data_IF_130528355594
#
_entry.id   IF_130528355594
#
_cell.length_a   1.000
_cell.length_b   1.000
_cell.length_c   1.000
_cell.angle_alpha   90.00
_cell.angle_beta   90.00
_cell.angle_gamma   90.00
#
_symmetry.space_group_name_H-M   'P 1'
#
loop_
_entity.id
_entity.type
_entity.pdbx_description
1 polymer ?
#
# COMPACT_ATOMS: atom_id res chain seq x y z
N UNK A 1 52.30 2.31 -6.22
CA UNK A 1 51.14 1.45 -6.72
C UNK A 1 50.22 1.73 -5.29
N UNK A 2 51.05 2.76 -3.75
CA UNK A 2 50.39 3.09 -2.79
C UNK A 2 50.11 4.93 -3.01
N UNK A 3 50.35 5.28 -4.08
CA UNK A 3 50.10 6.72 -4.69
C UNK A 3 48.66 7.10 -5.14
N UNK A 4 48.29 6.15 -5.89
CA UNK A 4 47.05 5.89 -6.31
C UNK A 4 45.61 5.65 -5.52
N UNK A 5 46.36 4.92 -4.38
CA UNK A 5 45.56 4.26 -3.18
C UNK A 5 45.07 5.65 -2.39
N UNK A 6 45.63 6.85 -1.98
CA UNK A 6 45.29 8.02 -1.20
C UNK A 6 44.17 8.35 -1.85
N UNK A 7 44.10 9.00 -3.00
CA UNK A 7 43.04 9.87 -3.36
C UNK A 7 41.61 8.87 -3.22
N UNK A 8 41.20 7.44 -3.81
CA UNK A 8 40.15 6.22 -3.46
C UNK A 8 39.67 6.84 -1.81
N UNK A 9 40.64 6.48 -1.08
CA UNK A 9 40.59 6.66 0.20
C UNK A 9 40.23 8.11 0.76
N UNK A 10 40.70 8.90 0.04
CA UNK A 10 39.80 10.19 0.19
C UNK A 10 38.39 10.23 0.03
N UNK A 11 37.88 9.93 -1.12
CA UNK A 11 36.70 10.11 -1.29
C UNK A 11 35.79 8.92 -0.95
N UNK A 12 36.50 7.74 -0.18
CA UNK A 12 35.42 6.86 0.84
C UNK A 12 35.34 7.55 1.92
N UNK A 13 36.45 8.56 2.18
CA UNK A 13 36.28 9.15 4.00
C UNK A 13 35.07 10.22 3.45
N UNK A 14 35.32 10.65 2.11
CA UNK A 14 34.13 12.04 1.88
C UNK A 14 32.72 11.41 2.59
N UNK A 15 32.44 10.05 1.51
CA UNK A 15 31.10 9.39 1.23
C UNK A 15 30.72 9.43 2.80
N UNK A 16 31.39 8.50 3.37
CA UNK A 16 31.01 8.10 4.86
C UNK A 16 31.11 9.52 5.72
N UNK A 17 31.72 10.13 5.30
CA UNK A 17 31.66 11.85 6.20
C UNK A 17 30.03 12.29 5.86
N UNK A 18 29.74 12.14 5.05
CA UNK A 18 28.44 12.84 4.34
C UNK A 18 27.26 11.69 4.63
N UNK A 19 27.36 10.65 4.59
CA UNK A 19 26.39 9.72 5.14
C UNK A 19 26.03 9.44 6.58
N UNK A 20 27.38 9.61 6.92
CA UNK A 20 27.19 9.76 8.55
C UNK A 20 26.49 11.81 9.05
N UNK A 21 26.57 12.67 8.01
CA UNK A 21 25.99 14.05 8.42
C UNK A 21 24.58 13.77 7.90
N UNK A 22 23.95 13.20 6.45
CA UNK A 22 22.50 12.55 6.13
C UNK A 22 22.04 11.63 7.15
N UNK A 23 23.15 11.02 7.63
CA UNK A 23 21.94 10.42 8.99
C UNK A 23 21.86 11.33 10.06
N UNK A 24 22.54 11.75 10.62
CA UNK A 24 22.35 12.76 11.67
C UNK A 24 21.34 13.80 11.56
N UNK A 25 21.02 14.53 10.38
CA UNK A 25 20.47 15.59 9.85
C UNK A 25 18.64 14.43 9.51
N UNK A 26 18.53 13.36 9.19
CA UNK A 26 17.71 12.62 9.62
C UNK A 26 16.93 12.36 10.33
N UNK A 27 17.83 11.66 11.45
CA UNK A 27 17.64 11.62 12.82
C UNK A 27 16.76 12.52 13.84
N UNK A 28 17.43 14.26 13.30
CA UNK A 28 16.73 15.18 14.11
C UNK A 28 15.62 15.40 13.38
N UNK A 29 15.53 15.36 12.38
CA UNK A 29 14.11 15.57 11.67
C UNK A 29 13.21 14.14 12.30
N UNK A 30 13.15 13.34 11.83
CA UNK A 30 12.38 12.54 12.64
C UNK A 30 11.85 12.60 14.08
N UNK A 31 13.47 13.24 15.03
CA UNK A 31 12.84 13.24 16.43
C UNK A 31 12.16 14.61 16.48
N UNK A 32 12.16 15.50 15.74
CA UNK A 32 11.28 16.90 15.63
C UNK A 32 9.87 16.11 15.07
N UNK A 33 9.50 15.51 14.43
CA UNK A 33 8.36 14.73 13.63
C UNK A 33 7.70 13.78 15.07
N UNK A 34 8.58 13.64 15.86
CA UNK A 34 7.73 12.78 16.97
C UNK A 34 7.33 13.20 17.65
N UNK A 35 8.67 14.66 18.08
CA UNK A 35 7.84 15.70 19.34
C UNK A 35 6.58 16.23 18.60
N UNK A 36 5.83 16.51 17.46
CA UNK A 36 4.92 17.21 17.59
C UNK A 36 5.19 18.48 16.48
N UNK A 37 5.98 18.60 16.58
CA UNK A 37 7.01 20.29 16.11
C UNK A 37 6.47 20.35 14.44
N UNK A 38 5.99 19.13 13.63
CA UNK A 38 5.69 19.26 12.09
C UNK A 38 4.56 18.43 12.49
N UNK A 39 3.84 19.26 11.42
CA UNK A 39 2.44 18.16 11.14
C UNK A 39 2.47 17.82 9.82
N UNK A 40 3.27 16.84 9.66
CA UNK A 40 3.71 15.98 8.82
C UNK A 40 2.02 14.80 8.85
N UNK A 41 1.58 14.83 7.78
CA UNK A 41 0.42 13.97 7.48
C UNK A 41 0.89 12.51 7.55
N UNK A 42 1.87 12.25 7.53
CA UNK A 42 2.52 10.88 7.06
C UNK A 42 2.98 10.03 8.06
N UNK A 43 3.63 10.84 9.06
CA UNK A 43 4.64 10.22 10.13
C UNK A 43 3.49 10.34 11.31
N UNK A 44 3.31 9.52 12.22
CA UNK A 44 2.85 9.28 13.57
C UNK A 44 3.67 9.36 14.43
N UNK A 45 3.55 9.71 15.79
CA UNK A 45 4.91 9.39 16.93
C UNK A 45 4.73 7.96 16.74
N UNK A 46 4.25 6.92 16.38
CA UNK A 46 4.35 5.77 16.57
C UNK A 46 5.34 4.93 15.11
N UNK A 47 5.02 5.79 14.15
CA UNK A 47 5.90 5.04 13.18
C UNK A 47 7.13 5.43 12.15
N UNK A 48 7.50 7.35 13.35
CA UNK A 48 8.68 8.15 12.88
C UNK A 48 9.88 7.32 13.54
N UNK A 49 10.00 6.64 14.29
CA UNK A 49 11.23 5.61 15.11
C UNK A 49 11.50 4.86 14.05
N UNK A 50 10.29 4.34 13.73
CA UNK A 50 10.64 2.85 12.27
C UNK A 50 10.82 3.79 11.01
N UNK A 51 10.44 5.06 10.42
CA UNK A 51 11.25 5.46 9.51
C UNK A 51 12.17 5.93 9.61
N UNK A 52 12.42 6.60 10.59
CA UNK A 52 13.77 6.86 10.72
C UNK A 52 15.09 5.73 10.81
N UNK A 53 15.40 4.51 11.70
CA UNK A 53 15.54 3.50 11.18
C UNK A 53 16.07 3.12 9.86
N UNK A 54 14.54 3.06 9.06
CA UNK A 54 14.68 2.58 7.54
C UNK A 54 15.34 3.83 6.95
N UNK A 55 15.67 4.79 7.13
CA UNK A 55 16.17 6.09 6.37
C UNK A 55 17.78 6.01 6.55
N UNK A 56 17.98 5.71 7.98
CA UNK A 56 19.34 5.52 8.41
C UNK A 56 19.55 4.13 7.62
N UNK A 57 19.37 3.43 7.17
CA UNK A 57 19.65 1.51 6.56
C UNK A 57 19.85 2.18 5.43
N UNK A 58 19.20 2.60 4.95
CA UNK A 58 18.76 3.07 3.35
C UNK A 58 20.73 4.09 2.80
N UNK A 59 20.46 5.07 4.01
CA UNK A 59 21.90 6.27 3.65
C UNK A 59 22.91 5.25 4.03
N UNK A 60 22.87 4.13 4.86
CA UNK A 60 23.90 3.57 4.84
C UNK A 60 24.59 2.59 3.80
N UNK A 61 23.86 1.63 3.76
CA UNK A 61 23.60 0.87 1.69
C UNK A 61 23.78 1.82 1.03
N UNK A 62 23.30 2.84 0.49
CA UNK A 62 24.08 3.71 -0.36
C UNK A 62 25.16 4.02 -0.37
N UNK A 63 25.77 4.89 0.66
CA UNK A 63 27.01 4.92 1.50
C UNK A 63 28.06 4.07 0.93
N UNK A 64 27.68 2.72 0.91
CA UNK A 64 28.28 1.72 1.02
C UNK A 64 28.67 1.37 -0.48
N UNK A 65 27.46 1.20 -1.17
CA UNK A 65 27.57 0.95 -2.85
C UNK A 65 27.89 2.22 -3.80
N UNK A 66 28.08 3.56 -3.00
CA UNK A 66 28.92 4.45 -3.39
C UNK A 66 30.67 4.33 -3.38
N UNK A 67 30.73 4.05 -2.08
CA UNK A 67 31.54 3.60 -1.96
C UNK A 67 32.90 2.78 -2.62
N UNK A 68 32.26 1.80 -2.59
CA UNK A 68 32.34 0.21 -3.23
C UNK A 68 33.65 0.03 -3.66
N UNK A 69 33.23 1.56 -5.27
CA UNK A 69 34.44 1.06 -6.47
C UNK A 69 35.79 1.90 -5.87
N UNK A 70 35.83 2.43 -5.17
CA UNK A 70 37.08 3.00 -4.28
C UNK A 70 37.48 2.02 -3.09
N UNK A 71 36.94 1.54 -2.74
CA UNK A 71 37.64 0.32 -2.03
C UNK A 71 38.41 -0.62 -2.36
N UNK A 72 40.31 -0.31 -2.03
CA UNK A 72 41.23 -1.17 -2.52
C UNK A 72 40.86 -2.65 -2.64
N UNK A 73 41.09 -3.45 -4.14
CA UNK A 73 40.63 -4.81 -4.28
C UNK A 73 38.83 -5.10 -4.56
N UNK A 74 38.44 -4.13 -4.66
CA UNK A 74 36.53 -4.11 -5.25
C UNK A 74 36.97 -4.45 -7.09
N UNK A 75 37.90 -4.37 -7.09
CA UNK A 75 38.16 -4.53 -8.46
C UNK A 75 38.65 -5.78 -9.03
N UNK A 76 38.53 -6.67 -8.15
CA UNK A 76 38.95 -8.38 -8.25
C UNK A 76 37.87 -8.99 -9.00
N UNK A 77 38.29 -10.09 -9.73
CA UNK A 77 37.29 -10.77 -10.53
C UNK A 77 36.28 -11.68 -9.09
N UNK A 78 36.65 -12.15 -8.13
CA UNK A 78 36.03 -12.73 -6.84
C UNK A 78 35.12 -11.55 -6.05
N UNK A 79 35.76 -10.40 -5.99
CA UNK A 79 34.86 -9.20 -5.13
C UNK A 79 33.54 -9.19 -6.48
N UNK A 80 33.73 -8.90 -7.77
CA UNK A 80 33.08 -8.59 -8.84
C UNK A 80 31.92 -9.67 -8.72
N UNK A 81 31.91 -10.86 -8.35
CA UNK A 81 31.49 -12.23 -8.62
C UNK A 81 30.51 -11.91 -7.52
N UNK A 82 31.11 -12.01 -6.17
CA UNK A 82 30.14 -12.09 -5.15
C UNK A 82 29.31 -11.06 -5.00
N UNK A 83 29.44 -9.48 -5.39
CA UNK A 83 29.08 -8.41 -5.76
C UNK A 83 27.64 -8.55 -6.50
N UNK A 84 27.45 -9.10 -7.52
CA UNK A 84 26.42 -9.69 -8.78
C UNK A 84 25.65 -10.80 -7.86
N UNK A 85 26.48 -11.81 -7.08
CA UNK A 85 25.17 -12.67 -6.94
C UNK A 85 24.13 -12.43 -5.28
N UNK A 86 25.48 -11.21 -4.27
CA UNK A 86 24.62 -10.41 -3.89
C UNK A 86 23.49 -9.64 -4.53
N UNK A 87 23.66 -8.94 -5.43
CA UNK A 87 22.65 -7.63 -5.90
C UNK A 87 21.45 -9.00 -6.82
N UNK A 88 21.94 -10.08 -7.19
CA UNK A 88 20.94 -11.12 -7.63
C UNK A 88 20.02 -11.16 -6.30
N UNK A 89 20.56 -11.56 -5.20
CA UNK A 89 19.85 -12.63 -4.20
C UNK A 89 18.74 -11.07 -3.85
N UNK A 90 19.55 -9.79 -3.78
CA UNK A 90 19.07 -8.56 -2.56
C UNK A 90 17.66 -8.52 -4.16
N UNK A 91 17.76 -8.34 -5.36
CA UNK A 91 16.75 -7.91 -6.47
C UNK A 91 15.57 -9.31 -6.59
N UNK A 92 15.85 -10.72 -6.34
CA UNK A 92 15.21 -11.13 -6.12
C UNK A 92 14.24 -11.62 -4.50
N UNK A 93 14.77 -11.03 -3.65
CA UNK A 93 14.02 -10.89 -2.42
C UNK A 93 13.17 -9.92 -2.54
N UNK A 94 13.41 -8.42 -3.03
CA UNK A 94 12.99 -7.60 -2.69
C UNK A 94 11.79 -7.28 -3.73
N UNK A 95 11.35 -7.80 -4.82
CA UNK A 95 10.76 -7.90 -5.64
C UNK A 95 9.07 -8.10 -5.18
N UNK A 96 8.75 -8.34 -3.63
CA UNK A 96 7.40 -8.58 -3.00
C UNK A 96 6.81 -7.19 -2.17
N UNK A 97 8.15 -6.13 -1.63
CA UNK A 97 8.19 -5.11 -1.06
C UNK A 97 7.94 -3.86 -2.54
N UNK A 98 8.66 -4.05 -3.50
CA UNK A 98 8.37 -3.19 -4.33
C UNK A 98 7.24 -3.03 -5.39
N UNK A 99 6.50 -4.69 -5.34
CA UNK A 99 5.50 -4.87 -6.02
C UNK A 99 4.12 -3.83 -4.95
N UNK A 100 4.35 -3.99 -3.83
CA UNK A 100 3.42 -3.22 -2.39
C UNK A 100 3.60 -1.93 -2.59
N UNK A 101 4.78 -1.55 -2.96
CA UNK A 101 5.05 -0.10 -2.50
C UNK A 101 4.40 0.24 -4.21
N UNK A 102 4.70 0.05 -5.32
CA UNK A 102 3.75 0.64 -6.81
C UNK A 102 2.46 0.30 -6.43
N UNK A 103 2.36 -0.66 -6.02
CA UNK A 103 0.51 -1.09 -5.81
C UNK A 103 -0.16 0.10 -4.88
N UNK A 104 0.58 0.69 -3.40
CA UNK A 104 0.10 1.61 -2.85
C UNK A 104 -0.02 3.13 -3.81
N UNK A 105 1.09 3.15 -4.61
CA UNK A 105 1.24 4.51 -5.25
C UNK A 105 0.16 4.59 -5.77
N UNK A 106 0.00 3.00 -6.98
CA UNK A 106 -1.05 3.11 -7.66
C UNK A 106 -2.40 3.69 -7.48
N UNK A 107 -2.65 2.73 -6.38
CA UNK A 107 -4.30 2.88 -5.57
C UNK A 107 -3.97 4.27 -5.51
N UNK A 108 -3.38 5.22 -4.91
CA UNK A 108 -3.28 6.44 -4.33
C UNK A 108 -3.78 7.81 -5.76
N UNK A 109 -3.15 7.30 -7.07
CA UNK A 109 -2.59 8.19 -8.04
C UNK A 109 -3.76 8.00 -8.89
N UNK A 110 -4.44 6.65 -8.93
CA UNK A 110 -5.44 6.25 -9.84
C UNK A 110 -6.86 6.46 -9.14
N UNK A 111 -6.50 7.14 -7.51
CA UNK A 111 -7.77 6.91 -6.77
C UNK A 111 -8.80 5.95 -6.43
N UNK A 112 -8.33 4.99 -6.91
CA UNK A 112 -9.15 3.26 -6.88
C UNK A 112 -10.19 3.58 -5.66
N UNK A 113 -9.48 3.67 -4.56
CA UNK A 113 -10.72 3.38 -3.95
C UNK A 113 -10.28 4.67 -2.51
N UNK A 114 -10.95 4.54 -2.05
CA UNK A 114 -10.47 6.17 -0.62
C UNK A 114 -10.98 5.74 0.60
N UNK A 115 -10.25 5.98 1.73
CA UNK A 115 -10.91 5.38 3.37
C UNK A 115 -12.88 6.68 3.08
N UNK A 116 -13.28 5.23 3.77
CA UNK A 116 -14.69 5.67 3.35
C UNK A 116 -15.51 4.59 2.92
N UNK A 117 -14.61 4.37 1.54
CA UNK A 117 -15.48 3.66 0.25
C UNK A 117 -16.14 2.00 0.95
N UNK A 118 -17.08 1.61 0.40
CA UNK A 118 -17.29 0.26 0.66
C UNK A 118 -17.29 -0.69 -0.83
N UNK A 119 -16.11 -1.45 -0.34
CA UNK A 119 -15.46 -2.26 -1.66
C UNK A 119 -15.27 -3.58 -1.68
N UNK A 120 -15.16 -4.32 -2.65
CA UNK A 120 -15.12 -6.14 -2.39
C UNK A 120 -13.86 -6.08 -3.04
N UNK A 121 -12.91 -6.76 -2.97
CA UNK A 121 -11.84 -7.49 -3.09
C UNK A 121 -11.79 -8.75 -3.00
N UNK A 122 -11.54 -9.83 -4.16
CA UNK A 122 -12.10 -10.95 -4.61
C UNK A 122 -13.18 -10.96 -3.61
N UNK A 123 -13.29 -11.83 -2.16
CA UNK A 123 -14.17 -12.87 -1.78
C UNK A 123 -14.36 -11.91 -0.28
N UNK A 124 -13.41 -10.85 -0.31
CA UNK A 124 -13.88 -9.98 1.24
C UNK A 124 -14.66 -8.23 0.26
N UNK A 125 -15.69 -8.33 1.18
CA UNK A 125 -15.98 -7.19 1.23
C UNK A 125 -16.13 -6.06 2.52
N UNK A 126 -15.98 -4.93 2.61
CA UNK A 126 -15.83 -4.23 3.87
C UNK A 126 -15.75 -2.42 2.93
N UNK A 127 -15.79 -1.88 4.32
CA UNK A 127 -15.15 -0.42 4.34
C UNK A 127 -13.73 0.06 3.95
N UNK A 128 -13.12 0.82 3.46
CA UNK A 128 -11.70 1.43 3.27
C UNK A 128 -11.59 2.02 4.95
N UNK A 129 -10.63 1.70 5.62
CA UNK A 129 -10.35 2.17 6.91
C UNK A 129 -9.22 3.45 6.58
N UNK A 130 -8.23 2.75 5.88
CA UNK A 130 -7.21 3.15 5.69
C UNK A 130 -6.24 2.92 4.49
N UNK A 131 -5.65 3.74 3.56
CA UNK A 131 -5.15 3.29 2.49
C UNK A 131 -3.48 3.49 3.08
N UNK A 132 -2.62 2.64 3.17
CA UNK A 132 -1.18 2.92 3.61
C UNK A 132 -0.02 2.29 2.46
N UNK A 133 1.44 2.78 3.07
CA UNK A 133 2.20 2.48 1.52
C UNK A 133 2.08 0.87 1.17
N UNK A 134 2.38 -0.07 1.76
CA UNK A 134 2.32 -1.46 2.12
C UNK A 134 1.01 -1.73 1.97
N UNK A 135 0.15 -1.65 2.96
CA UNK A 135 -0.81 -2.86 3.43
C UNK A 135 -2.18 -1.49 3.05
N UNK A 136 -3.30 -1.55 2.58
CA UNK A 136 -5.01 -1.21 2.98
C UNK A 136 -5.48 -1.72 4.06
N UNK A 137 -5.99 -1.46 5.26
CA UNK A 137 -7.03 -1.68 6.04
C UNK A 137 -8.66 -1.32 5.71
N UNK A 138 -9.20 -2.77 5.98
CA UNK A 138 -10.91 -2.44 5.44
C UNK A 138 -11.33 -3.21 7.26
N UNK A 139 -12.71 -2.38 7.08
CA UNK A 139 -13.60 -3.16 8.01
C UNK A 139 -14.92 -3.34 7.76
N UNK A 140 -14.88 -4.97 7.76
CA UNK A 140 -15.84 -5.74 7.38
C UNK A 140 -17.33 -5.48 8.03
N UNK A 141 -18.20 -5.75 7.48
CA UNK A 141 -19.76 -5.98 8.12
C UNK A 141 -19.75 -6.20 9.35
N UNK A 142 -19.10 -7.55 9.76
CA UNK A 142 -18.94 -7.99 11.38
C UNK A 142 -17.70 -6.94 12.27
N UNK A 143 -17.65 -5.78 12.00
CA UNK A 143 -16.88 -5.45 12.66
C UNK A 143 -15.20 -6.04 12.95
N UNK A 144 -14.61 -7.08 11.32
CA UNK A 144 -13.45 -7.49 11.92
C UNK A 144 -12.10 -6.65 11.30
N UNK A 145 -10.91 -6.27 11.82
CA UNK A 145 -10.12 -5.64 10.45
C UNK A 145 -9.29 -6.30 9.71
N UNK A 146 -9.37 -6.15 8.72
CA UNK A 146 -8.99 -7.15 7.64
C UNK A 146 -7.68 -6.17 7.17
N UNK A 147 -6.31 -6.31 7.03
CA UNK A 147 -5.09 -5.73 6.61
C UNK A 147 -4.85 -6.75 4.79
N UNK A 148 -4.64 -6.40 4.03
CA UNK A 148 -4.16 -6.87 2.82
C UNK A 148 -3.25 -5.94 1.81
N UNK A 149 -2.24 -6.66 1.64
CA UNK A 149 -1.26 -6.05 0.72
C UNK A 149 -1.64 -5.13 -0.28
N UNK A 150 -1.00 -3.75 -1.05
CA UNK A 150 -1.74 -3.21 -1.74
C UNK A 150 -1.28 -4.06 -2.95
N UNK A 151 -0.13 -4.72 -3.31
CA UNK A 151 0.26 -5.58 -4.19
C UNK A 151 -1.12 -6.70 -4.47
N UNK A 152 -2.06 -7.18 -3.99
CA UNK A 152 -2.60 -7.76 -3.83
C UNK A 152 -4.01 -7.40 -4.16
N UNK A 153 -4.11 -6.03 -3.68
CA UNK A 153 -5.43 -5.23 -4.15
C UNK A 153 -5.38 -4.99 -5.88
N UNK A 154 -4.12 -4.70 -5.98
CA UNK A 154 -3.78 -3.76 -7.22
C UNK A 154 -3.53 -5.08 -8.32
N UNK A 155 -3.16 -6.06 -8.12
CA UNK A 155 -3.25 -6.77 -9.06
C UNK A 155 -4.45 -7.92 -9.17
N UNK A 156 -5.28 -7.80 -8.32
CA UNK A 156 -6.43 -8.11 -8.34
C UNK A 156 -8.10 -7.97 -9.04
N UNK A 157 -9.30 -7.37 -9.00
CA UNK A 157 -10.20 -7.57 -9.23
C UNK A 157 -10.67 -6.23 -7.62
N UNK A 158 -10.45 -5.18 -7.44
CA UNK A 158 -11.77 -4.33 -7.11
C UNK A 158 -13.41 -4.00 -7.29
N UNK A 159 -13.98 -4.15 -6.66
CA UNK A 159 -14.98 -3.80 -7.05
C UNK A 159 -15.61 -2.64 -5.95
N UNK A 160 -15.69 -1.14 -6.50
CA UNK A 160 -16.10 -0.05 -5.91
C UNK A 160 -17.14 0.56 -5.86
N UNK A 161 -17.99 0.30 -5.01
CA UNK A 161 -19.47 0.54 -4.94
C UNK A 161 -19.87 1.66 -4.42
N UNK A 162 -19.09 2.34 -4.12
CA UNK A 162 -19.59 3.97 -2.97
C UNK A 162 -19.16 4.41 -4.32
N UNK A 163 -18.02 4.37 -5.30
CA UNK A 163 -17.70 5.83 -6.70
C UNK A 163 -18.94 5.64 -7.11
N UNK A 164 -19.72 4.77 -7.91
CA UNK A 164 -20.62 5.38 -8.77
C UNK A 164 -22.11 5.73 -8.13
N UNK A 165 -22.06 5.30 -6.78
CA UNK A 165 -23.45 5.68 -5.96
C UNK A 165 -24.34 6.77 -5.93
N UNK A 166 -22.91 7.87 -5.98
CA UNK A 166 -23.43 9.35 -5.76
C UNK A 166 -24.59 9.72 -7.31
N UNK A 167 -23.73 9.04 -8.27
CA UNK A 167 -24.68 9.42 -9.41
C UNK A 167 -25.65 8.25 -9.75
N UNK A 168 -25.40 6.91 -10.45
CA UNK A 168 -26.40 6.35 -10.53
C UNK A 168 -27.16 5.13 -9.68
N UNK A 169 -26.08 4.84 -8.37
CA UNK A 169 -26.82 4.12 -7.39
C UNK A 169 -25.82 2.43 -7.73
N UNK A 170 -26.19 1.48 -7.17
CA UNK A 170 -25.80 0.38 -6.98
C UNK A 170 -26.92 -0.48 -6.86
N UNK A 171 -26.52 -1.78 -7.68
CA UNK A 171 -27.84 -2.73 -7.80
C UNK A 171 -27.64 -3.57 -6.60
N UNK A 172 -28.30 -4.09 -5.41
CA UNK A 172 -28.65 -4.72 -4.28
C UNK A 172 -29.41 -5.93 -4.87
N UNK A 173 -28.68 -7.00 -5.04
CA UNK A 173 -29.64 -8.12 -5.22
C UNK A 173 -29.98 -8.90 -3.65
N UNK A 174 -31.34 -9.64 -3.59
CA UNK A 174 -32.05 -9.81 -2.64
C UNK A 174 -32.73 -11.02 -2.70
N UNK A 175 -31.95 -11.95 -2.17
CA UNK A 175 -32.46 -13.53 -2.78
C UNK A 175 -33.62 -13.83 -1.87
N UNK A 176 -34.74 -14.25 -2.42
CA UNK A 176 -35.68 -15.28 -1.33
C UNK A 176 -36.34 -16.50 -1.42
N UNK A 177 -36.33 -17.14 -0.74
CA UNK A 177 -36.86 -18.26 -1.09
C UNK A 177 -38.71 -18.24 -0.44
N UNK A 178 -39.54 -18.86 -1.24
CA UNK A 178 -40.41 -19.16 -1.36
C UNK A 178 -40.73 -20.33 -1.44
N UNK A 179 -42.42 -21.12 -0.56
CA UNK A 179 -43.00 -21.96 -0.97
C UNK A 179 -44.10 -22.39 -2.08
N UNK A 180 -43.73 -23.66 -2.40
CA UNK A 180 -43.94 -24.25 -3.87
C UNK A 180 -45.53 -24.12 -4.07
N UNK A 181 -46.13 -23.39 -3.29
CA UNK A 181 -47.74 -23.66 -3.36
C UNK A 181 -48.19 -21.85 -3.29
N UNK A 182 -46.98 -20.79 -3.46
CA UNK A 182 -47.11 -19.84 -3.66
C UNK A 182 -47.46 -19.32 -5.11
N UNK A 183 -48.67 -18.67 -6.00
CA UNK A 183 -48.44 -18.57 -7.20
C UNK A 183 -47.09 -17.09 -7.63
N UNK A 184 -46.72 -17.62 -8.61
CA UNK A 184 -45.86 -16.09 -8.97
C UNK A 184 -45.91 -15.04 -9.15
N UNK A 185 -47.13 -15.19 -10.02
CA UNK A 185 -47.46 -13.62 -9.49
C UNK A 185 -47.72 -12.61 -8.46
N UNK A 186 -48.22 -13.73 -7.46
CA UNK A 186 -48.68 -12.93 -6.23
C UNK A 186 -47.10 -12.88 -5.46
N UNK A 187 -45.77 -13.57 -5.83
CA UNK A 187 -44.92 -13.57 -5.21
C UNK A 187 -43.87 -12.32 -5.74
N UNK A 188 -44.28 -12.13 -7.50
CA UNK A 188 -43.72 -10.61 -7.73
C UNK A 188 -44.67 -9.73 -7.20
N UNK A 189 -45.56 -9.20 -7.15
CA UNK A 189 -46.05 -8.40 -6.54
C UNK A 189 -46.03 -8.06 -5.18
N UNK A 190 -45.83 -8.93 -4.63
CA UNK A 190 -44.65 -8.74 -3.12
C UNK A 190 -43.73 -8.52 -2.89
N UNK A 191 -42.83 -8.76 -4.08
CA UNK A 191 -41.09 -8.03 -3.42
C UNK A 191 -41.30 -7.17 -4.15
N UNK A 192 -42.17 -6.66 -5.33
CA UNK A 192 -41.98 -4.84 -5.94
C UNK A 192 -42.55 -4.11 -4.66
N UNK A 193 -43.68 -4.49 -3.61
CA UNK A 193 -44.18 -3.91 -2.83
C UNK A 193 -43.30 -3.92 -1.79
N UNK A 194 -42.51 -4.53 -1.19
CA UNK A 194 -41.56 -4.87 -0.82
C UNK A 194 -40.79 -3.70 -0.67
N UNK A 195 -39.52 -3.98 -1.89
CA UNK A 195 -38.77 -2.88 -2.58
C UNK A 195 -39.30 -1.56 -2.43
N UNK A 196 -40.35 -1.50 -2.86
CA UNK A 196 -40.80 0.14 -2.94
C UNK A 196 -41.39 0.56 -1.47
N UNK A 197 -41.13 -0.23 -0.25
CA UNK A 197 -41.33 0.50 0.79
C UNK A 197 -40.28 -0.08 1.45
N UNK A 198 -39.28 -0.06 1.33
CA UNK A 198 -37.45 0.13 1.78
C UNK A 198 -37.10 1.09 1.44
N UNK A 199 -36.68 2.05 2.89
CA UNK A 199 -36.03 2.96 2.90
C UNK A 199 -34.17 2.77 2.23
N UNK A 200 -34.19 4.04 1.38
CA UNK A 200 -32.91 3.97 1.07
C UNK A 200 -32.74 3.83 -0.48
N UNK A 201 -33.47 2.99 -0.91
CA UNK A 201 -33.87 2.81 -2.91
C UNK A 201 -33.94 3.98 -3.19
N UNK A 202 -32.99 4.20 -4.43
CA UNK A 202 -33.37 4.85 -5.70
C UNK A 202 -34.55 4.48 -6.23
N UNK A 203 -35.53 5.66 -6.61
CA UNK A 203 -37.05 5.46 -7.57
C UNK A 203 -36.69 4.71 -9.02
N UNK A 204 -35.85 4.98 -9.48
CA UNK A 204 -35.30 4.87 -10.96
C UNK A 204 -33.70 3.85 -11.15
N UNK A 205 -33.92 2.96 -11.58
CA UNK A 205 -34.07 1.83 -12.27
C UNK A 205 -35.85 0.94 -10.93
N UNK A 206 -36.38 0.65 -11.27
CA UNK A 206 -37.19 0.31 -10.83
C UNK A 206 -36.95 -0.78 -10.64
N UNK A 207 -37.34 -1.91 -9.20
CA UNK A 207 -36.75 -2.82 -8.62
C UNK A 207 -37.37 -3.88 -9.89
N UNK A 208 -36.35 -5.05 -10.42
CA UNK A 208 -36.76 -5.91 -10.84
C UNK A 208 -36.95 -7.18 -10.10
N UNK A 209 -37.68 -8.63 -10.10
CA UNK A 209 -37.72 -9.57 -9.75
C UNK A 209 -37.31 -10.25 -11.33
N UNK A 210 -36.62 -11.18 -11.46
CA UNK A 210 -35.84 -12.73 -12.01
C UNK A 210 -36.44 -13.67 -11.52
#
# INVERSE_FOLDING_TARGET
>A
NALHALPNLGIVFVVLALARFASTAARRFFVAVARGDSKSRFFDQTTAPIAQRLTVILVWITAIIVAFPYIPGSQTPAFRGISVLAGLMISLGSGNLIAQLVGGLTMVYNRTCRPGDFVRIGEIEGTVATVGFFSSRLVTGRNEEIVLPNSQISGGTLINYSRLNETSGVLVPATVTIGYNTPWRQVHAMLQKAARRTTGLKPQPQPTVL
#
